data_IF_828528650788
#
_entry.id   IF_828528650788
#
_cell.length_a   1.000
_cell.length_b   1.000
_cell.length_c   1.000
_cell.angle_alpha   90.00
_cell.angle_beta   90.00
_cell.angle_gamma   90.00
#
_symmetry.space_group_name_H-M   'P 1'
#
loop_
_entity.id
_entity.type
_entity.pdbx_description
1 polymer ?
#
# COMPACT_ATOMS: atom_id res chain seq x y z
N UNK A 1 0.77 -14.77 13.02
CA UNK A 1 0.29 -14.39 11.88
C UNK A 1 -1.02 -15.16 11.34
N UNK A 2 -1.98 -13.56 10.98
CA UNK A 2 -3.09 -14.20 10.48
C UNK A 2 -2.67 -15.53 8.61
N UNK A 3 -3.49 -15.84 8.11
CA UNK A 3 -3.36 -17.03 7.18
C UNK A 3 -3.19 -16.05 5.86
N UNK A 4 -4.28 -15.21 5.64
CA UNK A 4 -4.11 -14.59 4.46
C UNK A 4 -2.81 -13.37 4.27
N UNK A 5 -2.08 -13.05 5.52
CA UNK A 5 -0.98 -12.33 5.43
C UNK A 5 0.13 -13.35 4.71
N UNK A 6 0.22 -14.08 5.36
CA UNK A 6 1.44 -15.48 4.75
C UNK A 6 0.56 -15.59 3.38
N UNK A 7 -0.36 -15.86 2.69
CA UNK A 7 -0.48 -15.96 1.43
C UNK A 7 -0.19 -15.31 0.76
N UNK A 8 -0.72 -13.68 1.26
CA UNK A 8 -0.51 -12.60 0.68
C UNK A 8 1.77 -12.59 0.42
N UNK A 9 2.27 -12.50 1.29
CA UNK A 9 3.70 -13.13 1.34
C UNK A 9 4.16 -13.87 0.16
N UNK A 10 3.33 -14.94 -0.28
CA UNK A 10 3.68 -15.66 -0.88
C UNK A 10 3.57 -15.34 -1.85
N UNK A 11 2.14 -14.48 -2.30
CA UNK A 11 1.67 -13.91 -3.67
C UNK A 11 2.15 -13.24 -4.26
N UNK A 12 2.87 -12.28 -3.35
CA UNK A 12 3.81 -11.48 -3.72
C UNK A 12 5.50 -11.78 -4.39
N UNK A 13 5.84 -13.25 -3.80
CA UNK A 13 6.70 -13.86 -4.27
C UNK A 13 6.71 -14.22 -5.75
N UNK A 14 5.52 -15.32 -5.73
CA UNK A 14 4.93 -15.59 -7.16
C UNK A 14 4.89 -14.92 -8.07
N UNK A 15 4.40 -13.45 -7.84
CA UNK A 15 4.16 -12.40 -8.23
C UNK A 15 5.59 -11.66 -9.08
N UNK A 16 6.69 -11.98 -8.38
CA UNK A 16 8.36 -11.60 -8.26
C UNK A 16 7.98 -9.92 -7.72
N UNK A 17 7.22 -9.62 -7.41
CA UNK A 17 6.85 -7.82 -6.44
C UNK A 17 8.00 -8.02 -5.68
N UNK A 18 7.70 -8.69 -4.63
CA UNK A 18 8.88 -8.78 -3.55
C UNK A 18 9.92 -10.34 -4.03
N UNK A 19 11.57 -9.44 -4.21
CA UNK A 19 12.59 -10.16 -4.55
C UNK A 19 13.80 -9.90 -3.22
N UNK A 20 14.60 -11.13 -3.47
CA UNK A 20 15.94 -10.86 -2.25
C UNK A 20 16.99 -11.06 -3.35
N UNK A 21 17.86 -10.14 -2.71
CA UNK A 21 19.06 -10.07 -3.41
C UNK A 21 19.98 -8.76 -3.48
N UNK A 22 20.72 -8.62 -4.26
CA UNK A 22 21.59 -7.16 -3.91
C UNK A 22 21.03 -6.31 -5.09
N UNK A 23 20.22 -5.35 -4.55
CA UNK A 23 19.41 -4.17 -5.15
C UNK A 23 20.13 -2.64 -5.08
N UNK A 24 20.48 -1.45 -5.70
CA UNK A 24 20.39 -0.72 -5.53
C UNK A 24 19.08 0.35 -5.49
N UNK A 25 18.97 1.29 -5.03
CA UNK A 25 17.47 2.09 -4.72
C UNK A 25 18.09 3.54 -6.13
N UNK A 26 16.89 4.18 -6.51
CA UNK A 26 17.31 5.50 -7.55
C UNK A 26 18.13 6.22 -6.31
N UNK A 27 18.05 5.79 -5.14
CA UNK A 27 18.20 7.04 -4.18
C UNK A 27 20.46 6.58 -4.21
N UNK A 28 21.00 5.67 -4.71
CA UNK A 28 22.22 5.06 -4.29
C UNK A 28 22.24 4.03 -3.36
N UNK A 29 21.11 3.81 -2.54
CA UNK A 29 21.41 2.87 -1.62
C UNK A 29 20.99 1.46 -1.53
N UNK A 30 21.97 0.71 -1.26
CA UNK A 30 21.88 -1.25 -1.32
C UNK A 30 21.12 -1.32 -0.63
N UNK A 31 19.99 -2.13 -0.80
CA UNK A 31 19.23 -3.23 -0.14
C UNK A 31 18.69 -4.84 -0.66
N UNK A 32 18.85 -5.52 0.46
CA UNK A 32 18.88 -6.70 0.03
C UNK A 32 17.58 -7.31 -0.23
N UNK A 33 16.91 -6.42 -0.39
CA UNK A 33 14.88 -6.41 -0.72
C UNK A 33 14.62 -5.24 -1.81
N UNK A 34 13.73 -6.07 -2.61
CA UNK A 34 13.15 -5.12 -3.35
C UNK A 34 11.68 -5.39 -3.64
N UNK A 35 10.45 -4.14 -3.37
CA UNK A 35 8.92 -4.48 -3.57
C UNK A 35 9.52 -3.93 -4.68
N UNK A 36 7.94 -4.20 -6.06
CA UNK A 36 7.79 -3.19 -7.04
C UNK A 36 6.62 -3.84 -7.66
N UNK A 37 5.39 -3.25 -7.28
CA UNK A 37 4.20 -3.61 -7.47
C UNK A 37 3.72 -3.54 -8.78
N UNK A 38 5.05 -2.62 -9.54
CA UNK A 38 4.44 -3.08 -10.97
C UNK A 38 4.48 -4.40 -11.56
N UNK A 39 4.98 -5.22 -10.96
CA UNK A 39 5.14 -6.48 -11.24
C UNK A 39 3.45 -7.40 -11.18
N UNK A 40 2.55 -6.92 -10.75
CA UNK A 40 0.97 -7.25 -11.01
C UNK A 40 0.76 -6.93 -12.15
N UNK A 41 0.06 -7.75 -13.20
CA UNK A 41 0.02 -7.31 -14.67
C UNK A 41 -1.11 -8.02 -15.34
N UNK A 42 -2.07 -8.95 -14.25
CA UNK A 42 -2.94 -9.50 -15.19
C UNK A 42 -4.11 -8.99 -14.54
N UNK A 43 -5.33 -9.15 -14.69
CA UNK A 43 -6.60 -9.45 -14.19
C UNK A 43 -6.51 -10.30 -12.90
N UNK A 44 -6.40 -11.69 -13.04
CA UNK A 44 -6.22 -12.26 -11.49
C UNK A 44 -5.45 -12.11 -10.43
N UNK A 45 -4.05 -11.43 -10.93
CA UNK A 45 -3.28 -10.69 -9.83
C UNK A 45 -3.96 -9.68 -9.52
N UNK A 46 -4.46 -8.63 -10.24
CA UNK A 46 -5.30 -7.70 -9.73
C UNK A 46 -6.53 -8.16 -8.54
N UNK A 47 -7.65 -9.21 -9.20
CA UNK A 47 -8.11 -9.63 -8.09
C UNK A 47 -7.97 -9.74 -6.83
N UNK A 48 -7.23 -10.73 -6.99
CA UNK A 48 -6.59 -11.27 -5.78
C UNK A 48 -5.62 -10.24 -4.73
N UNK A 49 -5.03 -9.57 -5.49
CA UNK A 49 -4.69 -8.07 -4.66
C UNK A 49 -5.56 -7.46 -3.87
N UNK A 50 -6.72 -7.25 -4.84
CA UNK A 50 -7.81 -6.59 -4.23
C UNK A 50 -8.69 -6.71 -2.79
N UNK A 51 -8.54 -8.26 -3.13
CA UNK A 51 -8.90 -9.46 -2.27
C UNK A 51 -8.29 -9.28 -0.99
N UNK A 52 -6.81 -9.35 -0.76
CA UNK A 52 -6.19 -8.91 0.45
C UNK A 52 -6.37 -7.39 0.95
N UNK A 53 -6.32 -6.27 0.15
CA UNK A 53 -6.25 -5.07 0.53
C UNK A 53 -7.91 -4.81 1.00
N UNK A 54 -8.94 -5.75 0.79
CA UNK A 54 -10.00 -5.76 1.18
C UNK A 54 -10.56 -6.41 2.65
N UNK A 55 -9.48 -7.22 2.62
CA UNK A 55 -9.46 -7.76 4.01
C UNK A 55 -8.43 -6.93 5.21
N UNK A 56 -7.51 -6.28 4.72
CA UNK A 56 -6.30 -5.52 5.55
C UNK A 56 -7.64 -4.59 5.67
N UNK A 57 -8.41 -3.55 4.82
CA UNK A 57 -9.24 -2.38 5.00
C UNK A 57 -9.81 -3.08 6.27
N UNK A 58 -10.82 -4.07 5.76
CA UNK A 58 -11.58 -4.60 6.71
C UNK A 58 -11.40 -4.85 8.12
N UNK A 59 -10.41 -5.27 8.43
CA UNK A 59 -9.93 -5.47 9.88
C UNK A 59 -8.83 -4.61 10.58
N UNK A 60 -8.56 -3.49 9.96
CA UNK A 60 -7.91 -2.18 10.10
C UNK A 60 -9.22 -0.85 10.36
N UNK A 61 -9.80 -0.48 9.98
CA UNK A 61 -10.83 0.48 9.32
C UNK A 61 -11.80 0.06 9.75
N UNK A 62 -12.50 -1.40 9.40
CA UNK A 62 -13.66 -1.65 9.48
C UNK A 62 -14.30 -1.51 8.24
N UNK A 63 -15.97 -0.89 7.83
CA UNK A 63 -16.38 -0.80 6.71
C UNK A 63 -17.53 0.33 6.51
N UNK A 64 -16.93 1.01 7.84
CA UNK A 64 -17.72 2.35 7.69
C UNK A 64 -17.21 3.66 7.40
N UNK A 65 -16.78 3.83 5.91
CA UNK A 65 -16.16 4.55 5.01
C UNK A 65 -16.72 4.38 3.47
N UNK A 66 -17.01 6.00 2.99
CA UNK A 66 -17.50 6.47 1.84
C UNK A 66 -16.85 6.09 0.45
N UNK A 67 -15.73 6.50 0.69
CA UNK A 67 -14.27 6.61 -0.38
C UNK A 67 -13.40 5.29 -0.46
N UNK A 68 -12.98 4.89 -1.30
CA UNK A 68 -11.83 4.18 -1.74
C UNK A 68 -10.95 5.22 -2.83
N UNK A 69 -9.60 5.73 -2.18
CA UNK A 69 -9.05 6.86 -2.88
C UNK A 69 -7.75 6.63 -3.08
N UNK A 70 -7.23 6.52 -4.34
CA UNK A 70 -6.27 5.85 -4.54
C UNK A 70 -5.25 7.07 -5.35
N UNK A 71 -4.09 7.56 -4.85
CA UNK A 71 -3.46 8.39 -5.46
C UNK A 71 -2.93 7.83 -7.51
N UNK A 72 -2.68 8.90 -8.03
CA UNK A 72 -2.40 8.85 -9.52
C UNK A 72 -0.84 8.16 -9.46
N UNK A 73 -0.28 7.45 -9.97
CA UNK A 73 -1.07 6.70 -11.01
C UNK A 73 -1.32 5.10 -10.44
N UNK A 74 -0.30 4.49 -9.65
CA UNK A 74 -0.49 3.25 -8.77
C UNK A 74 -1.74 3.23 -8.17
N UNK A 75 -2.28 3.91 -7.30
CA UNK A 75 -3.17 3.79 -6.82
C UNK A 75 -4.86 3.82 -7.48
N UNK A 76 -4.66 4.13 -8.41
CA UNK A 76 -6.10 4.00 -9.57
C UNK A 76 -6.42 2.49 -10.04
N UNK A 77 -5.71 1.44 -9.90
CA UNK A 77 -5.75 0.08 -10.21
C UNK A 77 -5.96 -0.18 -8.79
N UNK A 78 -5.34 -0.03 -7.41
CA UNK A 78 -5.61 -0.55 -6.24
C UNK A 78 -7.29 0.03 -5.84
N UNK A 79 -7.59 1.11 -5.93
CA UNK A 79 -8.74 1.60 -5.37
C UNK A 79 -9.96 1.19 -6.35
N UNK A 80 -9.61 0.81 -7.85
CA UNK A 80 -11.15 -0.11 -8.03
C UNK A 80 -10.75 -1.50 -8.06
N UNK A 81 -9.40 -2.27 -7.74
CA UNK A 81 -9.67 -3.55 -7.42
C UNK A 81 -10.49 -3.84 -5.83
N UNK A 82 -10.00 -2.99 -4.94
CA UNK A 82 -9.99 -2.52 -3.56
C UNK A 82 -11.91 -2.53 -3.42
N UNK A 83 -12.33 -1.64 -4.31
CA UNK A 83 -13.49 -1.55 -4.13
C UNK A 83 -14.22 -2.45 -4.89
N UNK A 84 -14.11 -3.17 -6.02
CA UNK A 84 -14.88 -4.43 -6.24
C UNK A 84 -14.77 -5.42 -4.82
N UNK A 85 -13.41 -5.91 -4.89
CA UNK A 85 -13.40 -6.86 -3.68
C UNK A 85 -14.14 -6.45 -2.62
N UNK A 86 -14.13 -5.05 -2.17
CA UNK A 86 -14.91 -4.65 -0.83
C UNK A 86 -16.44 -5.36 -1.37
N UNK A 87 -16.95 -5.16 -2.26
CA UNK A 87 -18.32 -5.07 -2.51
C UNK A 87 -18.20 -7.08 -2.37
N UNK A 88 -17.66 -7.76 -3.11
CA UNK A 88 -17.42 -9.13 -3.55
C UNK A 88 -17.23 -9.90 -2.05
N UNK A 89 -16.54 -9.73 -1.14
CA UNK A 89 -16.32 -10.00 0.27
C UNK A 89 -17.88 -9.99 1.15
N UNK A 90 -17.88 -8.37 1.17
CA UNK A 90 -18.59 -7.56 2.29
C UNK A 90 -19.86 -6.99 2.12
N UNK A 91 -20.29 -7.12 0.26
CA UNK A 91 -21.32 -6.55 0.33
C UNK A 91 -21.14 -5.04 0.50
N UNK A 92 -20.09 -4.49 0.68
CA UNK A 92 -19.55 -2.83 0.88
C UNK A 92 -19.78 -1.97 -0.46
N UNK A 93 -20.52 -1.12 -0.38
CA UNK A 93 -20.65 -0.31 -1.64
C UNK A 93 -19.57 0.72 -1.43
N UNK A 94 -18.71 1.04 -2.03
CA UNK A 94 -17.72 2.53 -1.76
C UNK A 94 -17.49 2.40 -3.09
N UNK A 95 -17.36 4.38 -3.29
CA UNK A 95 -17.15 4.87 -4.77
C UNK A 95 -15.43 5.14 -4.08
N UNK A 96 -14.60 4.33 -5.70
CA UNK A 96 -13.82 4.68 -5.98
C UNK A 96 -13.48 5.87 -6.67
N UNK A 97 -12.40 6.56 -5.92
CA UNK A 97 -11.88 8.08 -6.65
C UNK A 97 -10.09 8.30 -6.32
N UNK A 98 -9.39 8.68 -7.89
CA UNK A 98 -8.20 9.17 -7.79
C UNK A 98 -7.92 10.65 -8.37
N UNK A 99 -7.15 10.98 -8.09
CA UNK A 99 -6.34 12.53 -8.33
C UNK A 99 -6.11 11.76 -9.86
N UNK A 100 -5.97 13.21 -11.03
CA UNK A 100 -5.74 13.39 -12.47
C UNK A 100 -4.25 13.84 -11.49
N UNK A 101 -3.27 13.96 -12.45
CA UNK A 101 -1.42 14.62 -12.61
C UNK A 101 -2.09 16.08 -13.61
N UNK A 102 -2.83 16.11 -14.33
CA UNK A 102 -2.92 16.94 -15.26
C UNK A 102 -4.76 18.19 -15.33
N UNK A 103 -4.56 18.40 -14.96
CA UNK A 103 -6.28 19.39 -14.90
C UNK A 103 -6.60 19.00 -16.84
N UNK A 104 -7.36 18.44 -17.09
CA UNK A 104 -8.92 18.77 -18.03
C UNK A 104 -9.31 19.60 -18.34
N UNK A 105 -8.78 20.24 -19.47
CA UNK A 105 -9.76 21.22 -20.28
C UNK A 105 -11.13 20.97 -20.66
N UNK A 106 -11.26 19.72 -21.46
CA UNK A 106 -12.51 18.64 -21.77
C UNK A 106 -12.91 17.88 -21.33
N UNK A 107 -14.27 17.96 -21.61
CA UNK A 107 -15.10 16.43 -21.25
C UNK A 107 -15.36 16.75 -19.59
N UNK A 108 -14.76 15.04 -18.90
CA UNK A 108 -15.00 15.40 -17.16
C UNK A 108 -13.78 16.42 -16.79
N UNK A 109 -14.32 17.68 -16.60
CA UNK A 109 -13.46 18.65 -16.16
C UNK A 109 -13.43 18.63 -14.52
N UNK A 110 -11.70 18.41 -14.12
CA UNK A 110 -11.34 18.26 -12.69
C UNK A 110 -10.27 17.69 -12.52
N UNK A 111 -9.67 17.74 -11.04
CA UNK A 111 -8.83 17.04 -10.62
C UNK A 111 -8.96 15.41 -10.37
N UNK A 112 -10.71 15.08 -9.98
CA UNK A 112 -10.67 13.83 -10.05
C UNK A 112 -11.41 12.66 -11.04
N UNK A 113 -11.05 11.88 -10.73
CA UNK A 113 -11.27 10.66 -11.80
C UNK A 113 -12.49 9.45 -10.60
N UNK A 114 -13.33 9.04 -11.28
CA UNK A 114 -13.83 8.25 -10.58
C UNK A 114 -15.57 8.85 -10.20
N UNK A 115 -15.56 8.26 -8.83
CA UNK A 115 -16.97 9.09 -7.89
C UNK A 115 -16.83 10.01 -7.32
N UNK A 116 -17.47 11.06 -7.42
CA UNK A 116 -17.50 12.30 -6.46
C UNK A 116 -17.36 11.77 -5.55
N UNK A 117 -16.25 13.47 -4.91
CA UNK A 117 -16.09 13.42 -3.16
C UNK A 117 -17.44 14.21 -2.67
N UNK A 118 -17.66 14.08 -1.53
CA UNK A 118 -19.07 14.57 -1.26
C UNK A 118 -18.37 15.06 0.29
N UNK A 119 -19.74 16.53 0.61
CA UNK A 119 -19.32 17.13 2.27
C UNK A 119 -19.41 16.03 2.87
N UNK A 120 -19.10 15.31 3.91
CA UNK A 120 -19.22 14.92 5.81
C UNK A 120 -18.69 12.85 4.62
N UNK A 121 -17.87 12.77 3.76
CA UNK A 121 -17.28 11.56 3.25
C UNK A 121 -16.27 11.44 4.35
N UNK A 122 -16.72 9.89 4.80
CA UNK A 122 -15.46 9.35 5.18
C UNK A 122 -13.99 8.37 4.10
N UNK A 123 -13.12 8.96 4.08
CA UNK A 123 -12.18 8.30 3.18
C UNK A 123 -10.82 7.72 3.53
N UNK A 124 -11.20 6.02 3.04
CA UNK A 124 -9.68 6.09 2.99
C UNK A 124 -8.74 5.62 2.21
N UNK A 125 -7.41 6.05 2.26
CA UNK A 125 -6.75 6.14 1.18
C UNK A 125 -6.04 4.81 0.73
N UNK A 126 -5.36 4.52 -0.52
CA UNK A 126 -5.18 2.79 -0.51
C UNK A 126 -4.15 3.28 -1.72
N UNK A 127 -2.57 3.10 -1.19
CA UNK A 127 -1.59 3.12 -1.88
C UNK A 127 -0.68 1.56 -2.00
N UNK A 128 0.46 1.66 -2.92
CA UNK A 128 1.29 0.20 -3.41
C UNK A 128 2.18 0.10 -1.92
N UNK A 129 3.07 1.46 -2.08
CA UNK A 129 4.32 1.48 -0.68
C UNK A 129 4.33 2.80 -0.90
N UNK A 130 4.92 3.01 0.43
CA UNK A 130 5.57 4.42 1.09
C UNK A 130 6.81 4.54 1.41
N UNK A 131 7.14 5.83 0.84
CA UNK A 131 8.73 5.54 1.04
C UNK A 131 9.04 7.04 2.24
N UNK A 132 8.35 8.32 1.58
CA UNK A 132 8.85 9.62 1.57
C UNK A 132 7.29 10.10 2.21
N UNK A 133 6.21 9.36 2.03
CA UNK A 133 4.97 10.23 2.03
C UNK A 133 4.54 10.78 1.21
N UNK A 134 5.77 11.04 -0.22
CA UNK A 134 5.19 12.44 -1.52
C UNK A 134 3.97 12.37 -1.73
N UNK A 135 3.07 10.91 -2.28
CA UNK A 135 1.79 11.23 -2.93
C UNK A 135 0.40 11.50 -1.79
N UNK A 136 0.89 11.49 -0.47
CA UNK A 136 -0.01 11.56 0.92
C UNK A 136 -0.15 12.64 0.98
N UNK A 137 1.04 13.54 0.94
CA UNK A 137 1.00 15.12 1.40
C UNK A 137 0.78 15.62 0.15
N UNK A 138 0.62 15.02 -1.25
CA UNK A 138 0.18 15.84 -2.70
C UNK A 138 -1.69 15.70 -2.67
N UNK A 139 -2.06 14.34 -1.88
CA UNK A 139 -2.99 14.12 -1.86
C UNK A 139 -4.31 15.06 -0.81
N UNK A 140 -3.82 15.07 0.25
CA UNK A 140 -4.41 15.14 1.22
C UNK A 140 -4.89 16.86 1.31
N UNK A 141 -4.20 17.39 0.78
CA UNK A 141 -4.72 19.02 0.54
C UNK A 141 -6.19 19.21 -1.08
N UNK A 142 -5.68 18.10 -1.87
CA UNK A 142 -6.76 18.16 -3.18
C UNK A 142 -8.09 17.10 -2.38
N UNK A 143 -7.97 16.34 -1.20
CA UNK A 143 -9.37 15.84 -0.51
C UNK A 143 -9.81 17.12 0.03
N UNK A 144 -9.37 17.67 0.96
CA UNK A 144 -9.60 18.84 1.73
C UNK A 144 -10.30 20.22 0.98
N UNK A 145 -9.78 20.34 0.06
CA UNK A 145 -10.56 21.46 -0.74
C UNK A 145 -11.71 20.75 -1.45
N UNK A 146 -12.46 19.45 -1.17
CA UNK A 146 -13.86 18.75 -1.89
C UNK A 146 -15.05 19.78 -0.87
N UNK A 147 -14.39 19.86 0.30
CA UNK A 147 -15.26 19.86 1.39
C UNK A 147 -14.81 19.33 2.82
N UNK A 148 -15.87 19.37 3.59
CA UNK A 148 -15.12 18.79 4.85
C UNK A 148 -15.84 17.18 5.08
N UNK A 149 -14.02 16.76 4.65
CA UNK A 149 -14.26 15.11 4.65
C UNK A 149 -13.14 14.35 6.18
N UNK A 150 -13.34 13.56 6.48
CA UNK A 150 -12.26 12.96 7.36
C UNK A 150 -11.84 11.86 6.52
N UNK A 151 -10.52 12.10 6.72
CA UNK A 151 -9.83 10.72 5.92
C UNK A 151 -9.63 9.87 7.11
N UNK A 152 -10.26 8.56 7.35
CA UNK A 152 -10.21 7.51 7.64
C UNK A 152 -9.18 6.84 8.24
N UNK A 153 -8.16 6.97 7.35
CA UNK A 153 -6.98 6.05 6.89
C UNK A 153 -6.29 5.61 6.21
N UNK A 154 -5.30 4.71 5.78
CA UNK A 154 -4.05 4.85 4.60
C UNK A 154 -3.83 3.37 5.03
N UNK A 155 -3.83 2.67 3.87
CA UNK A 155 -3.51 0.79 3.83
C UNK A 155 -2.51 1.40 2.32
N UNK A 156 -1.56 0.62 3.28
CA UNK A 156 0.07 0.27 1.58
C UNK A 156 -0.48 -1.36 1.51
N UNK A 157 0.78 -1.72 0.43
CA UNK A 157 0.54 -3.35 0.81
C UNK A 157 1.98 -3.52 1.92
N UNK A 158 2.81 -3.19 1.73
CA UNK A 158 3.69 -3.46 2.45
C UNK A 158 4.22 -2.54 3.23
N UNK A 159 4.60 -2.16 4.53
CA UNK A 159 5.24 -1.64 5.59
C UNK A 159 6.85 -2.10 5.14
N UNK A 160 7.46 -0.91 4.87
CA UNK A 160 8.87 -1.57 4.65
C UNK A 160 9.86 -1.24 6.05
N UNK A 161 9.06 -0.64 6.93
CA UNK A 161 9.43 -0.55 8.37
C UNK A 161 11.06 0.30 8.52
N UNK A 162 11.30 1.26 7.18
CA UNK A 162 12.57 1.85 7.03
C UNK A 162 11.90 3.40 7.31
N UNK A 163 12.82 3.97 7.82
CA UNK A 163 13.22 5.69 8.22
C UNK A 163 12.64 6.09 7.05
N UNK A 164 11.69 7.10 7.31
CA UNK A 164 11.14 8.22 6.09
C UNK A 164 12.22 9.21 5.82
N UNK A 165 11.38 10.64 6.30
CA UNK A 165 12.52 11.89 6.21
C UNK A 165 13.23 12.02 7.12
N UNK A 166 12.63 11.75 8.65
CA UNK A 166 12.78 11.30 10.10
C UNK A 166 13.62 10.13 10.38
N UNK A 167 12.94 10.17 11.79
CA UNK A 167 13.52 9.47 12.51
C UNK A 167 12.80 8.20 12.81
N UNK A 168 11.61 8.21 12.49
CA UNK A 168 10.18 7.19 12.21
C UNK A 168 9.79 7.16 11.02
N UNK A 169 9.12 5.69 10.68
CA UNK A 169 8.64 5.29 9.60
C UNK A 169 7.74 5.74 8.86
N UNK A 170 7.82 5.98 7.47
CA UNK A 170 7.21 7.02 7.00
C UNK A 170 5.52 6.67 6.71
N UNK A 171 5.05 5.54 7.14
CA UNK A 171 3.69 5.52 7.99
C UNK A 171 3.56 5.95 9.32
N UNK A 172 4.08 6.11 10.16
CA UNK A 172 4.20 6.76 10.94
C UNK A 172 4.31 8.24 11.03
N UNK A 173 5.11 8.83 10.31
CA UNK A 173 5.16 10.42 9.92
C UNK A 173 4.22 10.92 9.10
N UNK A 174 3.42 9.89 8.53
CA UNK A 174 2.20 10.54 8.01
C UNK A 174 1.09 10.97 8.86
N UNK A 175 1.12 9.59 10.13
CA UNK A 175 -0.01 9.23 10.95
C UNK A 175 0.23 10.32 12.26
N UNK A 176 1.32 10.52 12.48
CA UNK A 176 1.78 12.14 13.05
C UNK A 176 1.06 13.22 12.80
N UNK A 177 1.92 13.82 11.40
CA UNK A 177 1.77 15.00 10.44
C UNK A 177 0.26 14.98 10.16
N UNK A 178 -0.83 14.30 9.74
CA UNK A 178 -2.12 14.40 9.25
C UNK A 178 -3.41 13.93 10.19
N UNK A 179 -2.60 13.20 11.52
CA UNK A 179 -3.58 12.31 12.49
C UNK A 179 -4.62 11.65 11.68
N UNK A 180 -4.10 10.70 10.72
CA UNK A 180 -4.67 9.74 9.82
C UNK A 180 -4.36 8.34 10.27
N UNK A 181 -4.54 7.75 11.08
CA UNK A 181 -4.64 6.12 11.09
C UNK A 181 -3.78 5.81 9.92
N UNK A 182 -2.47 4.41 9.93
CA UNK A 182 -1.46 3.93 8.88
C UNK A 182 -2.09 2.77 9.17
N UNK A 183 -2.00 1.42 8.27
CA UNK A 183 -1.73 -0.06 8.47
C UNK A 183 -0.94 -0.19 7.00
N UNK A 184 -0.69 -1.57 7.44
CA UNK A 184 -0.08 -2.44 6.18
C UNK A 184 -1.06 -3.47 5.84
N UNK A 185 -1.14 -4.26 4.75
CA UNK A 185 -1.17 -5.87 4.44
C UNK A 185 -0.69 -6.55 5.33
N UNK A 186 0.87 -6.23 5.06
CA UNK A 186 2.48 -6.68 5.98
C UNK A 186 3.18 -5.52 5.83
N UNK A 187 4.11 -6.19 6.87
CA UNK A 187 5.19 -5.68 7.26
C UNK A 187 6.47 -6.25 6.80
N UNK A 188 7.12 -5.80 6.69
CA UNK A 188 8.76 -6.41 6.39
C UNK A 188 9.54 -7.44 7.43
N UNK A 189 8.85 -6.92 8.72
CA UNK A 189 9.31 -8.19 9.26
C UNK A 189 8.42 -9.35 9.86
N UNK A 190 7.27 -8.94 9.33
CA UNK A 190 6.32 -10.60 9.27
C UNK A 190 6.57 -11.11 8.26
N UNK A 191 7.13 -10.59 7.19
CA UNK A 191 7.46 -11.11 5.61
C UNK A 191 8.87 -11.97 5.99
N UNK A 192 10.11 -11.62 7.36
CA UNK A 192 11.22 -11.94 7.04
C UNK A 192 11.10 -13.16 7.88
N UNK A 193 10.10 -13.14 8.85
CA UNK A 193 9.66 -14.42 9.85
C UNK A 193 9.12 -15.19 9.34
N UNK A 194 7.54 -15.03 8.14
CA UNK A 194 7.37 -15.89 7.58
C UNK A 194 8.70 -17.04 6.52
N UNK A 195 9.29 -16.29 6.06
CA UNK A 195 10.38 -16.93 4.91
C UNK A 195 11.57 -17.28 5.19
N UNK A 196 12.17 -16.93 6.53
CA UNK A 196 13.11 -17.10 7.18
C UNK A 196 13.33 -18.76 7.31
N UNK A 197 14.08 -19.44 6.75
CA UNK A 197 14.63 -20.74 6.72
C UNK A 197 13.58 -21.65 6.32
N UNK A 198 12.39 -21.40 5.52
CA UNK A 198 11.60 -21.63 4.89
C UNK A 198 11.27 -21.93 3.21
N UNK A 199 11.66 -23.40 3.37
CA UNK A 199 11.49 -23.92 1.81
C UNK A 199 9.33 -23.47 1.03
N UNK A 200 9.65 -22.67 0.22
CA UNK A 200 8.73 -22.39 -0.29
C UNK A 200 8.91 -22.51 -2.02
N UNK A 201 7.96 -22.89 -2.76
CA UNK A 201 8.71 -23.74 -4.55
C UNK A 201 9.64 -24.40 -4.73
N UNK A 202 10.31 -25.37 -3.36
CA UNK A 202 11.86 -26.09 -3.66
C UNK A 202 12.81 -25.19 -3.51
N UNK A 203 12.85 -23.98 -2.48
CA UNK A 203 13.61 -23.32 -2.67
C UNK A 203 13.43 -22.80 -1.16
N UNK A 204 14.36 -22.34 -0.74
CA UNK A 204 14.72 -21.15 0.39
C UNK A 204 14.99 -19.85 0.11
N UNK A 205 13.85 -18.95 0.17
CA UNK A 205 13.73 -17.69 -0.24
C UNK A 205 14.48 -16.55 0.56
N UNK A 206 14.56 -16.79 2.10
CA UNK A 206 15.54 -16.32 3.17
C UNK A 206 16.29 -16.83 3.46
N UNK A 207 17.51 -17.78 3.14
CA UNK A 207 18.39 -17.95 3.99
C UNK A 207 19.24 -17.42 5.22
N UNK A 208 20.54 -17.68 5.68
CA UNK A 208 21.12 -17.08 7.14
C UNK A 208 21.61 -16.16 6.60
N UNK A 209 22.66 -16.15 5.62
CA UNK A 209 23.22 -14.77 4.99
C UNK A 209 22.51 -13.57 4.68
N UNK A 210 21.14 -13.99 3.74
CA UNK A 210 20.04 -13.07 3.39
C UNK A 210 19.58 -12.19 5.03
N UNK A 211 19.04 -13.28 5.60
CA UNK A 211 18.78 -12.73 6.90
C UNK A 211 19.51 -11.59 7.91
N UNK A 212 20.88 -11.78 7.62
CA UNK A 212 22.01 -11.32 8.27
C UNK A 212 22.14 -9.91 7.76
N UNK A 213 22.46 -10.27 6.24
CA UNK A 213 22.49 -8.64 5.71
C UNK A 213 20.70 -7.75 5.57
N UNK A 214 19.71 -8.56 5.61
CA UNK A 214 18.53 -7.82 5.99
C UNK A 214 18.57 -7.10 7.65
N UNK A 215 19.22 -7.55 8.54
CA UNK A 215 19.09 -7.26 10.41
C UNK A 215 20.42 -5.98 9.80
N UNK A 216 21.84 -5.93 9.32
CA UNK A 216 22.49 -5.39 9.16
C UNK A 216 21.99 -4.12 8.27
N UNK A 217 20.80 -4.40 7.12
CA UNK A 217 20.03 -3.00 6.77
C UNK A 217 19.32 -1.90 7.74
N UNK A 218 18.41 -3.04 8.60
CA UNK A 218 17.92 -2.29 9.08
C UNK A 218 18.00 -1.53 10.50
N UNK A 219 19.45 -1.88 11.18
CA UNK A 219 20.37 -1.34 12.05
C UNK A 219 20.61 0.13 11.38
N UNK A 220 20.88 -0.14 10.19
CA UNK A 220 21.46 1.27 9.44
C UNK A 220 20.13 1.97 9.01
N UNK A 221 19.29 1.54 8.75
CA UNK A 221 17.82 2.94 8.06
C UNK A 221 16.84 2.25 8.64
N UNK A 222 16.53 1.18 9.54
CA UNK A 222 15.47 0.56 10.26
C UNK A 222 14.72 1.87 10.94
N UNK A 223 13.48 2.05 11.03
CA UNK A 223 12.83 3.13 11.75
C UNK A 223 12.49 2.82 13.46
#
# INVERSE_FOLDING_TARGET
MEAYKQEFIEFMVDCQVLRFGDFVTKSGRKTPFFVNTGFYRTGSQLQRLGEYYARAIHDHFGLDFDVLFGPAYKGIPLSVAGSMALFAQYGKEVRYCSNRKEVKDHGDKGLLLGGPIQDGDRIVLIEDVTTAGTSIRETVPILKAQGNVEIAGLIVSVDRMERGSGRVSALQEISETYGIRTAAIVTMAEVVEHLWNREYNGKTVIDDTLKTAIDAYYEQYGA
#
